data_IF_889215133386
#
_entry.id   IF_889215133386
#
_cell.length_a   1.000
_cell.length_b   1.000
_cell.length_c   1.000
_cell.angle_alpha   90.00
_cell.angle_beta   90.00
_cell.angle_gamma   90.00
#
_symmetry.space_group_name_H-M   'P 1'
#
loop_
_entity.id
_entity.type
_entity.pdbx_description
1 polymer ?
#
# COMPACT_ATOMS: atom_id res chain seq x y z
N UNK A 1 -8.05 7.86 -3.42
CA UNK A 1 -7.29 6.66 -2.81
C UNK A 1 -7.23 7.47 -1.52
N UNK A 2 -7.39 6.71 -0.17
CA UNK A 2 -7.53 6.99 1.03
C UNK A 2 -6.38 7.51 1.63
N UNK A 3 -6.15 8.23 2.21
CA UNK A 3 -4.87 9.15 2.66
C UNK A 3 -3.85 7.87 3.35
N UNK A 4 -4.14 6.91 4.08
CA UNK A 4 -3.22 6.03 4.33
C UNK A 4 -2.89 5.42 3.46
N UNK A 5 -3.67 4.95 2.60
CA UNK A 5 -3.13 4.52 1.40
C UNK A 5 -1.75 5.00 0.36
N UNK A 6 -2.24 6.39 0.40
CA UNK A 6 -1.56 7.10 -0.09
C UNK A 6 0.19 7.02 0.16
N UNK A 7 -0.28 6.98 1.99
CA UNK A 7 1.21 7.55 2.69
C UNK A 7 1.77 6.25 2.80
N UNK A 8 1.10 4.90 2.56
CA UNK A 8 1.86 3.89 2.52
C UNK A 8 1.96 3.55 1.01
N UNK A 9 1.50 3.11 0.12
CA UNK A 9 1.48 2.89 -1.02
C UNK A 9 2.26 4.30 -1.91
N UNK A 10 2.06 5.42 -2.10
CA UNK A 10 2.27 6.23 -2.83
C UNK A 10 3.54 7.28 -2.02
N UNK A 11 3.90 7.39 -0.77
CA UNK A 11 4.82 7.53 -0.14
C UNK A 11 5.97 6.72 0.03
N UNK A 12 5.34 5.53 0.39
CA UNK A 12 6.20 4.14 0.65
C UNK A 12 6.76 4.26 2.17
N UNK A 13 5.43 4.70 2.58
CA UNK A 13 6.07 5.31 4.04
C UNK A 13 5.01 4.38 5.23
N UNK A 14 5.90 3.36 6.08
CA UNK A 14 5.37 2.80 7.05
C UNK A 14 5.13 3.29 8.22
N UNK A 15 4.99 4.48 8.76
CA UNK A 15 5.37 5.46 10.07
C UNK A 15 3.53 5.09 10.53
N UNK A 16 3.00 4.86 9.59
CA UNK A 16 1.54 4.69 9.69
C UNK A 16 0.48 3.05 9.30
N UNK A 17 1.72 2.44 8.70
CA UNK A 17 0.66 1.27 8.53
C UNK A 17 -0.31 0.61 9.22
N UNK A 18 0.13 0.39 10.93
CA UNK A 18 -0.57 -0.32 11.56
C UNK A 18 -2.07 0.87 11.44
N UNK A 19 -2.13 1.74 11.00
CA UNK A 19 -3.52 2.65 11.22
C UNK A 19 -4.76 1.67 10.04
N UNK A 20 -3.77 1.28 9.40
CA UNK A 20 -4.41 0.34 7.41
C UNK A 20 -5.47 -0.65 8.49
N UNK A 21 -5.11 -1.21 9.42
CA UNK A 21 -5.96 -2.26 10.41
C UNK A 21 -6.94 -1.68 11.03
N UNK A 22 -7.72 -0.14 11.36
CA UNK A 22 -8.40 0.53 12.17
C UNK A 22 -9.25 1.18 11.21
N UNK A 23 -9.57 0.61 10.03
CA UNK A 23 -10.05 1.74 8.72
C UNK A 23 -11.55 0.44 8.64
N UNK A 24 -12.65 1.08 8.64
CA UNK A 24 -13.97 0.72 8.03
C UNK A 24 -13.96 0.11 6.70
N UNK A 25 -14.10 -1.31 6.06
CA UNK A 25 -14.77 -1.27 4.60
C UNK A 25 -15.02 -0.07 3.58
N UNK A 26 -16.04 0.88 4.58
CA UNK A 26 -16.85 1.74 3.75
C UNK A 26 -15.74 2.79 3.75
N UNK A 27 -14.38 3.26 4.35
CA UNK A 27 -13.69 4.21 4.04
C UNK A 27 -13.18 4.05 2.94
N UNK A 28 -12.56 2.82 2.37
CA UNK A 28 -11.86 2.40 1.61
C UNK A 28 -12.34 1.58 0.08
N UNK A 29 -13.26 1.56 -0.04
CA UNK A 29 -14.13 1.00 -1.23
C UNK A 29 -13.90 1.29 -2.64
N UNK A 30 -13.99 2.81 -1.99
CA UNK A 30 -13.80 4.13 -3.49
C UNK A 30 -12.61 3.75 -4.18
N UNK A 31 -11.15 3.22 -3.10
CA UNK A 31 -9.85 3.62 -3.37
C UNK A 31 -9.02 1.81 -3.71
N UNK A 32 -10.30 0.91 -3.66
CA UNK A 32 -9.50 -0.60 -3.83
C UNK A 32 -8.64 -0.46 -5.42
N UNK A 33 -9.47 -0.02 -6.41
CA UNK A 33 -9.24 -0.16 -7.63
C UNK A 33 -7.72 0.48 -7.81
N UNK A 34 -7.69 2.00 -6.90
CA UNK A 34 -6.37 2.66 -7.26
C UNK A 34 -4.89 1.94 -6.28
N UNK A 35 -5.65 1.39 -5.17
CA UNK A 35 -4.42 0.63 -4.03
C UNK A 35 -3.76 -0.65 -5.07
N UNK A 36 -4.65 -1.32 -5.77
CA UNK A 36 -4.32 -2.12 -6.65
C UNK A 36 -3.43 -1.82 -7.50
N UNK A 37 -3.62 -0.92 -8.18
CA UNK A 37 -2.92 -0.40 -9.59
C UNK A 37 -1.57 0.08 -8.48
N UNK A 38 -1.57 0.32 -7.73
CA UNK A 38 0.03 1.00 -7.07
C UNK A 38 0.77 -0.16 -6.69
N UNK A 39 0.20 -1.25 -5.99
CA UNK A 39 0.63 -2.73 -5.55
C UNK A 39 1.32 -3.62 -6.84
N UNK A 40 0.37 -3.44 -7.76
CA UNK A 40 0.81 -3.60 -9.05
C UNK A 40 2.35 -3.21 -9.57
N UNK A 41 2.17 -1.54 -9.78
CA UNK A 41 3.19 -0.92 -10.08
C UNK A 41 4.46 -1.52 -9.05
N UNK A 42 4.34 -1.33 -8.21
CA UNK A 42 5.54 -1.31 -7.00
C UNK A 42 6.30 -2.71 -7.23
N UNK A 43 5.29 -3.60 -7.38
CA UNK A 43 5.76 -4.76 -7.26
C UNK A 43 6.34 -5.81 -8.86
N UNK A 44 5.81 -4.79 -9.60
CA UNK A 44 6.61 -5.14 -11.03
C UNK A 44 7.68 -3.80 -11.32
N UNK A 45 8.87 -3.51 -10.38
CA UNK A 45 9.72 -2.75 -10.22
C UNK A 45 10.95 -3.94 -10.40
N UNK A 46 11.96 -3.79 -11.13
CA UNK A 46 13.10 -4.76 -11.61
C UNK A 46 13.85 -4.51 -10.26
N UNK A 47 13.89 -4.10 -9.33
CA UNK A 47 14.80 -3.72 -8.33
C UNK A 47 13.52 -4.47 -6.99
N UNK A 48 12.72 -4.64 -7.20
CA UNK A 48 11.64 -5.12 -5.75
C UNK A 48 12.02 -6.53 -5.04
N UNK A 49 12.54 -7.52 -5.71
CA UNK A 49 13.18 -8.59 -5.26
C UNK A 49 14.46 -8.01 -3.91
N UNK A 50 15.04 -7.47 -4.29
CA UNK A 50 15.79 -6.65 -3.24
C UNK A 50 15.71 -5.07 -3.14
N UNK A 51 14.60 -4.77 -2.97
CA UNK A 51 13.99 -3.62 -2.33
C UNK A 51 13.28 -3.69 -1.71
N UNK A 52 13.43 -4.11 0.18
CA UNK A 52 13.15 -4.78 1.20
C UNK A 52 11.28 -4.01 1.52
N UNK A 53 11.93 -2.48 1.40
CA UNK A 53 10.45 -1.21 1.82
C UNK A 53 9.30 -1.43 0.77
N UNK A 54 9.86 -1.41 -0.38
CA UNK A 54 8.50 -2.16 -1.55
C UNK A 54 8.14 -3.60 -1.04
N UNK A 55 8.67 -4.21 -0.66
CA UNK A 55 8.26 -5.61 -0.54
C UNK A 55 7.43 -5.68 1.02
N UNK A 56 7.77 -4.83 1.86
CA UNK A 56 7.36 -4.51 2.88
C UNK A 56 5.36 -3.50 2.91
N UNK A 57 5.93 -2.35 1.97
CA UNK A 57 4.87 -2.07 1.55
C UNK A 57 3.37 -2.57 0.57
N UNK A 58 4.16 -3.57 0.30
CA UNK A 58 3.16 -4.08 -0.34
C UNK A 58 2.46 -5.38 0.23
N UNK A 59 3.60 -6.39 1.26
CA UNK A 59 2.97 -7.40 1.86
C UNK A 59 1.89 -6.17 3.15
N UNK A 60 2.09 -5.88 3.48
CA UNK A 60 1.05 -5.28 4.53
C UNK A 60 -0.27 -4.53 4.23
N UNK A 61 -0.11 -4.34 2.85
CA UNK A 61 -1.21 -4.07 2.14
C UNK A 61 -2.10 -5.03 1.62
N UNK A 62 -1.71 -6.28 1.81
CA UNK A 62 -2.28 -7.62 0.86
C UNK A 62 -2.65 -8.32 2.08
N UNK A 63 -1.81 -8.72 3.29
CA UNK A 63 -2.08 -9.24 4.26
C UNK A 63 -3.28 -9.45 5.14
#
# INVERSE_FOLDING_TARGET
MHQLFRLVLGQKDLSRAGDLFSLDDSEIEDSLTEALEQIKIISSSSDYQTNNNDQAVVEICIT
#
